data_IF_659819918001
#
_entry.id   IF_659819918001
#
_cell.length_a   1.000
_cell.length_b   1.000
_cell.length_c   1.000
_cell.angle_alpha   90.00
_cell.angle_beta   90.00
_cell.angle_gamma   90.00
#
_symmetry.space_group_name_H-M   'P 1'
#
loop_
_entity.id
_entity.type
_entity.pdbx_description
1 polymer ?
#
# COMPACT_ATOMS: atom_id res chain seq x y z
N UNK A 1 7.64 2.49 6.15
CA UNK A 1 8.38 2.08 5.76
C UNK A 1 9.01 2.82 4.67
N UNK A 2 7.67 3.49 3.77
CA UNK A 2 8.02 4.63 3.23
C UNK A 2 8.61 6.21 3.50
N UNK A 3 8.56 6.25 5.40
CA UNK A 3 9.49 7.37 6.21
C UNK A 3 10.03 7.00 6.44
N UNK A 4 10.90 5.60 6.51
CA UNK A 4 11.97 5.14 6.52
C UNK A 4 13.64 5.39 5.68
N UNK A 5 12.98 5.52 4.70
CA UNK A 5 13.91 5.49 3.24
C UNK A 5 14.24 7.25 3.23
N UNK A 6 13.02 8.36 3.52
CA UNK A 6 13.21 9.56 3.68
C UNK A 6 14.59 10.12 5.08
N UNK A 7 14.32 9.24 6.37
CA UNK A 7 15.13 9.30 7.07
C UNK A 7 16.57 8.90 6.81
N UNK A 8 16.67 7.88 5.94
CA UNK A 8 17.86 7.47 5.37
C UNK A 8 18.86 8.68 4.90
N UNK A 9 18.82 9.63 4.45
CA UNK A 9 20.11 10.52 4.41
C UNK A 9 20.35 11.09 5.58
N UNK A 10 21.70 10.15 6.15
CA UNK A 10 21.67 10.89 7.45
C UNK A 10 22.55 12.17 7.62
N UNK A 11 22.66 13.01 6.04
CA UNK A 11 23.05 14.19 6.07
C UNK A 11 22.95 15.44 6.70
N UNK A 12 21.30 15.85 6.84
CA UNK A 12 20.32 16.87 6.85
C UNK A 12 20.10 16.80 8.11
N UNK A 13 19.96 15.41 8.77
CA UNK A 13 19.22 15.62 9.79
C UNK A 13 19.55 15.31 11.16
N UNK A 14 20.96 15.66 11.83
CA UNK A 14 22.20 15.39 12.80
C UNK A 14 21.94 16.17 13.98
N UNK A 15 20.91 17.44 13.82
CA UNK A 15 20.72 18.57 14.68
C UNK A 15 19.70 18.31 15.03
N UNK A 16 19.67 17.13 16.62
CA UNK A 16 18.49 16.85 17.61
C UNK A 16 17.71 18.06 18.16
N UNK A 17 17.82 18.99 18.02
CA UNK A 17 16.82 19.52 18.18
C UNK A 17 15.82 20.63 17.84
N UNK A 18 15.89 20.64 16.44
CA UNK A 18 15.13 20.94 15.19
C UNK A 18 14.80 19.90 14.25
N UNK A 19 14.18 18.55 14.22
CA UNK A 19 14.41 17.85 12.95
C UNK A 19 12.81 18.42 12.63
N UNK A 20 11.81 18.86 13.24
CA UNK A 20 10.53 19.45 12.47
C UNK A 20 10.79 20.59 11.60
N UNK A 21 11.71 21.34 12.08
CA UNK A 21 11.99 22.60 11.23
C UNK A 21 13.15 22.42 9.83
N UNK A 22 13.86 21.65 10.32
CA UNK A 22 14.20 20.58 9.19
C UNK A 22 13.51 20.16 7.95
N UNK A 23 12.71 19.10 8.44
CA UNK A 23 11.73 18.54 7.70
C UNK A 23 10.87 19.62 6.93
N UNK A 24 10.31 20.56 7.08
CA UNK A 24 9.49 21.91 6.60
C UNK A 24 10.25 22.63 5.79
N UNK A 25 11.91 23.01 6.63
CA UNK A 25 13.08 23.66 5.30
C UNK A 25 12.73 22.62 4.03
N UNK A 26 12.62 21.22 3.88
CA UNK A 26 12.68 20.17 2.70
C UNK A 26 11.52 20.35 1.66
N UNK A 27 10.17 21.00 2.38
CA UNK A 27 8.99 20.74 1.67
C UNK A 27 8.78 19.89 1.36
N UNK A 28 8.14 18.89 2.11
CA UNK A 28 7.90 17.51 1.33
C UNK A 28 6.69 17.61 0.95
N UNK A 29 6.62 16.70 -0.22
CA UNK A 29 5.91 16.82 -1.37
C UNK A 29 5.05 15.73 -1.24
N UNK A 30 3.96 14.57 -0.67
CA UNK A 30 3.45 13.65 -1.11
C UNK A 30 3.16 13.23 -2.48
N UNK A 31 3.13 12.09 -3.04
CA UNK A 31 2.72 11.35 -3.91
C UNK A 31 2.32 10.42 -3.89
N UNK A 32 1.06 10.10 -4.12
CA UNK A 32 -0.22 8.86 -3.95
C UNK A 32 -0.04 8.41 -5.47
N UNK A 33 0.37 7.19 -5.45
CA UNK A 33 0.56 6.54 -6.72
C UNK A 33 -0.48 5.49 -6.75
N UNK A 34 -1.44 5.19 -7.65
CA UNK A 34 -2.31 4.37 -7.83
C UNK A 34 -2.33 3.14 -9.10
N UNK A 35 -2.34 2.04 -8.76
CA UNK A 35 -2.32 1.08 -9.73
C UNK A 35 -3.40 0.55 -9.77
N UNK A 36 -4.09 0.21 -10.63
CA UNK A 36 -5.47 -0.65 -10.78
C UNK A 36 -4.96 -2.26 -10.51
N UNK A 37 -3.64 -2.52 -10.92
CA UNK A 37 -3.45 -3.89 -10.48
C UNK A 37 -2.12 -4.26 -10.12
N UNK A 38 -1.73 -4.74 -9.12
CA UNK A 38 -0.16 -4.95 -8.33
C UNK A 38 0.41 -5.99 -8.80
N UNK A 39 1.15 -6.25 -9.73
CA UNK A 39 1.44 -7.11 -10.57
C UNK A 39 2.36 -7.94 -9.87
N UNK A 40 2.83 -7.36 -8.27
CA UNK A 40 3.21 -8.76 -7.46
C UNK A 40 2.25 -9.11 -6.66
N UNK A 41 0.50 -9.08 -6.87
CA UNK A 41 0.31 -9.27 -5.98
C UNK A 41 0.14 -10.88 -5.57
N UNK A 42 0.47 -11.89 -6.30
CA UNK A 42 0.29 -13.43 -6.16
C UNK A 42 1.74 -13.58 -5.41
N UNK A 43 2.88 -12.96 -5.59
CA UNK A 43 3.89 -13.18 -5.23
C UNK A 43 3.67 -12.78 -3.44
N UNK A 44 2.95 -11.58 -3.35
CA UNK A 44 2.69 -11.47 -1.71
C UNK A 44 1.85 -12.59 -1.23
N UNK A 45 0.51 -12.80 -1.85
CA UNK A 45 -0.32 -13.89 -1.51
C UNK A 45 0.34 -15.40 -0.93
N UNK A 46 1.73 -15.26 -2.07
CA UNK A 46 1.74 -17.01 -1.87
C UNK A 46 3.11 -16.40 -0.71
N UNK A 47 3.65 -15.50 -0.36
CA UNK A 47 4.68 -15.29 0.34
C UNK A 47 4.09 -15.46 2.07
N UNK A 48 2.74 -14.71 2.05
CA UNK A 48 1.66 -14.63 3.45
C UNK A 48 1.42 -16.11 4.03
N UNK A 49 1.44 -17.31 2.94
CA UNK A 49 0.52 -18.54 3.09
C UNK A 49 1.88 -19.34 3.51
N UNK A 50 3.08 -18.94 2.90
CA UNK A 50 4.15 -19.59 3.73
C UNK A 50 4.83 -18.88 5.21
N UNK A 51 4.49 -17.95 4.87
CA UNK A 51 4.83 -17.58 6.49
C UNK A 51 4.03 -17.48 7.33
N UNK A 52 2.87 -18.25 7.05
CA UNK A 52 1.56 -18.70 7.80
C UNK A 52 2.09 -20.32 8.19
N UNK A 53 2.43 -21.03 7.06
CA UNK A 53 2.69 -22.45 7.31
C UNK A 53 4.09 -22.91 7.67
N UNK A 54 4.89 -22.13 7.55
CA UNK A 54 6.19 -22.48 7.97
C UNK A 54 7.02 -20.55 8.81
N UNK A 55 6.92 -20.84 10.21
CA UNK A 55 7.03 -19.73 10.98
C UNK A 55 8.80 -19.24 11.02
N UNK A 56 9.56 -20.23 10.42
CA UNK A 56 10.81 -20.12 10.02
C UNK A 56 11.24 -19.65 8.39
N UNK A 57 10.20 -19.50 8.23
CA UNK A 57 10.26 -18.77 6.26
C UNK A 57 10.82 -17.91 6.42
N UNK A 58 11.93 -17.60 5.58
CA UNK A 58 12.69 -16.52 5.63
C UNK A 58 13.28 -16.25 3.86
N UNK A 59 12.32 -14.82 3.29
CA UNK A 59 12.25 -14.65 1.86
C UNK A 59 14.16 -14.74 1.66
N UNK A 60 14.11 -15.40 0.44
CA UNK A 60 15.31 -15.46 -0.27
C UNK A 60 16.02 -14.17 -1.09
N UNK A 61 17.26 -13.96 -1.59
CA UNK A 61 17.58 -12.85 -2.43
C UNK A 61 17.29 -13.12 -3.82
N UNK A 62 16.66 -14.52 -4.30
CA UNK A 62 16.21 -14.46 -5.22
C UNK A 62 14.88 -13.93 -5.59
N UNK A 63 14.14 -14.10 -4.09
CA UNK A 63 12.47 -13.35 -4.66
C UNK A 63 12.92 -12.45 -4.34
N UNK A 64 13.72 -11.60 -3.94
CA UNK A 64 13.73 -10.14 -4.58
C UNK A 64 13.85 -9.57 -5.30
N UNK A 65 14.57 -10.34 -6.08
CA UNK A 65 14.86 -10.26 -7.61
C UNK A 65 13.65 -10.42 -8.65
N UNK A 66 13.02 -11.87 -8.58
CA UNK A 66 12.09 -12.08 -9.40
C UNK A 66 10.66 -11.14 -8.81
N UNK A 67 10.80 -10.83 -7.72
CA UNK A 67 9.42 -9.46 -7.01
C UNK A 67 9.99 -7.99 -8.27
N UNK A 68 11.17 -7.67 -8.03
CA UNK A 68 11.62 -6.90 -8.45
C UNK A 68 11.41 -6.45 -10.44
N UNK A 69 11.61 -7.57 -11.05
CA UNK A 69 11.58 -8.17 -12.30
C UNK A 69 10.10 -8.02 -12.72
N UNK A 70 9.68 -8.66 -11.80
CA UNK A 70 7.93 -8.64 -11.94
C UNK A 70 7.11 -7.23 -11.88
N UNK A 71 7.77 -6.96 -10.63
CA UNK A 71 7.09 -5.22 -10.47
C UNK A 71 7.28 -4.47 -11.91
N UNK A 72 8.42 -4.34 -12.43
CA UNK A 72 9.00 -3.70 -13.64
C UNK A 72 8.57 -3.83 -15.04
N UNK A 73 8.35 -5.05 -15.17
CA UNK A 73 7.73 -5.73 -16.15
C UNK A 73 6.08 -5.82 -16.89
N UNK A 74 5.58 -6.86 -15.46
CA UNK A 74 3.99 -7.13 -15.64
C UNK A 74 3.32 -5.58 -15.53
N UNK A 75 1.90 -6.22 -16.01
CA UNK A 75 0.95 -4.87 -16.24
C UNK A 75 0.43 -4.38 -15.32
N UNK A 76 0.19 -3.38 -14.76
CA UNK A 76 -0.07 -2.26 -13.50
C UNK A 76 -1.79 -2.13 -13.86
N UNK A 77 -2.68 -2.00 -15.34
CA UNK A 77 -3.43 -1.80 -15.43
C UNK A 77 -3.52 -0.33 -15.52
N UNK A 78 -4.13 0.58 -15.34
CA UNK A 78 -4.49 2.27 -15.40
C UNK A 78 -3.50 2.53 -13.87
N UNK A 79 -2.26 3.36 -14.23
CA UNK A 79 -1.48 3.72 -13.47
C UNK A 79 -1.92 5.30 -13.10
N UNK A 80 -2.02 5.68 -11.79
CA UNK A 80 -2.70 7.38 -11.69
C UNK A 80 -1.63 7.75 -10.37
N UNK A 81 -0.77 9.10 -11.14
CA UNK A 81 0.05 9.87 -10.35
C UNK A 81 -0.71 10.98 -9.33
N UNK A 82 -1.05 11.23 -8.16
CA UNK A 82 -1.30 12.79 -7.80
C UNK A 82 -0.46 13.35 -6.86
N UNK A 83 0.21 14.30 -7.11
CA UNK A 83 0.95 15.14 -6.33
C UNK A 83 0.58 15.83 -5.82
N UNK A 84 0.50 15.86 -4.36
CA UNK A 84 -0.09 16.80 -3.17
C UNK A 84 0.81 18.41 -3.14
N UNK A 85 0.28 18.84 -1.94
CA UNK A 85 0.59 20.26 -1.46
C UNK A 85 1.72 19.96 -0.72
N UNK A 86 2.74 20.49 -0.37
CA UNK A 86 3.91 20.41 0.78
C UNK A 86 3.21 20.02 1.94
N UNK A 87 3.34 19.43 2.99
CA UNK A 87 2.68 19.12 4.35
C UNK A 87 2.92 20.01 5.08
N UNK A 88 4.20 21.04 5.31
CA UNK A 88 4.40 21.93 6.21
C UNK A 88 3.46 22.45 7.27
N UNK A 89 2.25 22.60 6.69
CA UNK A 89 0.93 23.85 7.54
C UNK A 89 0.92 22.49 8.61
N UNK A 90 0.84 21.27 8.04
CA UNK A 90 -0.05 19.98 9.11
C UNK A 90 1.16 19.47 10.09
N UNK A 91 2.51 19.83 9.27
CA UNK A 91 3.90 19.27 10.44
C UNK A 91 3.74 20.66 11.43
N UNK A 92 3.98 21.69 11.24
CA UNK A 92 3.71 23.04 11.90
C UNK A 92 2.90 22.56 13.33
N UNK A 93 1.65 22.10 12.64
CA UNK A 93 0.82 21.38 14.22
C UNK A 93 1.33 20.58 15.35
N UNK A 94 2.32 19.50 14.78
CA UNK A 94 2.68 18.53 15.39
C UNK A 94 3.46 19.29 16.87
N UNK A 95 3.35 19.09 17.84
CA UNK A 95 4.39 19.16 19.03
C UNK A 95 5.34 19.14 18.66
N UNK A 96 6.26 19.85 19.38
CA UNK A 96 7.62 20.06 19.41
C UNK A 96 8.36 19.35 20.40
N UNK A 97 7.56 19.35 21.74
CA UNK A 97 7.95 18.30 22.74
C UNK A 97 8.28 16.92 22.41
N UNK A 98 7.31 16.23 21.57
CA UNK A 98 7.76 14.90 21.26
C UNK A 98 8.89 14.09 21.78
N UNK A 99 8.71 12.78 21.89
CA UNK A 99 9.81 12.02 21.99
C UNK A 99 10.04 11.68 20.64
N UNK A 100 11.67 11.04 19.95
CA UNK A 100 11.80 11.19 18.75
C UNK A 100 10.96 10.48 17.78
N UNK A 101 11.09 9.39 18.41
CA UNK A 101 10.03 8.01 18.05
C UNK A 101 8.70 8.41 17.73
N UNK A 102 8.13 8.90 18.13
CA UNK A 102 6.87 9.46 18.48
C UNK A 102 6.39 10.21 17.52
N UNK A 103 7.47 11.29 17.06
CA UNK A 103 7.24 12.95 16.18
C UNK A 103 7.82 12.12 15.12
N UNK A 104 8.55 11.05 14.59
CA UNK A 104 8.77 9.85 13.70
C UNK A 104 7.16 9.42 12.81
N UNK A 105 6.84 8.84 13.79
CA UNK A 105 5.47 8.05 13.87
C UNK A 105 4.30 9.12 13.65
N UNK A 106 3.81 10.22 14.18
CA UNK A 106 3.08 11.40 13.40
C UNK A 106 3.50 12.36 12.33
N UNK A 107 4.72 12.33 11.99
CA UNK A 107 5.31 12.61 10.65
C UNK A 107 4.88 11.53 9.31
N UNK A 108 5.12 10.85 10.00
CA UNK A 108 4.34 8.82 9.16
C UNK A 108 3.04 9.29 8.89
N UNK A 109 2.10 9.42 9.94
CA UNK A 109 1.13 10.26 9.88
C UNK A 109 -0.23 10.41 9.18
N UNK A 110 1.07 11.59 8.75
CA UNK A 110 0.42 12.83 8.21
C UNK A 110 0.59 13.14 6.98
N UNK A 111 1.94 11.86 6.15
CA UNK A 111 1.69 11.63 5.06
C UNK A 111 0.82 10.84 4.55
N UNK A 112 1.15 9.82 5.49
CA UNK A 112 0.06 8.64 5.13
C UNK A 112 -1.38 8.90 4.70
N UNK A 113 -1.65 10.05 6.03
CA UNK A 113 -3.50 10.66 5.67
C UNK A 113 -3.28 11.14 3.79
N UNK A 114 -2.03 12.44 3.69
CA UNK A 114 -2.20 12.71 2.59
C UNK A 114 -2.18 12.20 1.39
N UNK A 115 -1.57 10.43 1.53
CA UNK A 115 -1.44 9.63 0.67
C UNK A 115 -2.81 9.12 0.41
N UNK A 116 -3.58 8.79 1.60
CA UNK A 116 -4.86 7.83 1.38
C UNK A 116 -5.89 9.09 0.93
N UNK A 117 -5.78 9.81 1.07
CA UNK A 117 -6.98 11.16 0.60
C UNK A 117 -6.86 11.04 -1.13
N UNK A 118 -5.89 11.06 -1.21
CA UNK A 118 -5.56 11.80 -2.69
C UNK A 118 -5.20 10.04 -3.41
N UNK A 119 -5.37 8.93 -3.15
CA UNK A 119 -5.64 7.88 -3.65
C UNK A 119 -6.66 7.60 -4.63
N UNK A 120 -6.33 7.57 -6.32
CA UNK A 120 -7.51 7.28 -6.81
C UNK A 120 -7.82 5.48 -7.18
N UNK A 121 -9.60 5.32 -6.22
CA UNK A 121 -9.75 4.05 -6.73
C UNK A 121 -10.36 3.79 -7.77
N UNK A 122 -10.31 2.15 -8.56
CA UNK A 122 -10.45 1.24 -9.74
C UNK A 122 -11.57 0.83 -9.01
N UNK A 123 -12.66 0.42 -9.95
CA UNK A 123 -13.77 -0.93 -9.74
C UNK A 123 -13.17 -2.11 -9.03
N UNK A 124 -12.06 -2.77 -9.37
CA UNK A 124 -11.60 -3.43 -8.81
C UNK A 124 -11.54 -3.48 -6.64
N UNK A 125 -10.92 -1.99 -6.02
CA UNK A 125 -10.84 -1.75 -4.82
C UNK A 125 -11.96 -1.77 -4.13
N UNK A 126 -13.23 -1.10 -5.15
CA UNK A 126 -14.35 -1.35 -4.68
C UNK A 126 -15.37 -2.66 -4.38
N UNK A 127 -15.05 -3.72 -5.32
CA UNK A 127 -15.47 -5.11 -5.50
C UNK A 127 -14.82 -6.08 -4.68
N UNK A 128 -13.90 -5.37 -4.74
CA UNK A 128 -12.73 -6.27 -3.27
C UNK A 128 -13.16 -6.08 -1.55
N UNK A 129 -13.14 -4.95 -1.67
CA UNK A 129 -14.08 -3.92 -0.12
C UNK A 129 -15.33 -4.96 0.04
N UNK A 130 -16.29 -5.03 -1.28
CA UNK A 130 -17.93 -5.52 -0.98
C UNK A 130 -17.98 -6.82 -0.51
N UNK A 131 -16.78 -7.44 -1.35
CA UNK A 131 -16.62 -9.03 -0.95
C UNK A 131 -16.09 -9.58 0.06
N UNK A 132 -15.20 -8.81 0.45
CA UNK A 132 -14.43 -9.19 1.83
C UNK A 132 -15.21 -9.17 2.71
N UNK A 133 -16.37 -7.82 2.80
CA UNK A 133 -17.17 -7.70 4.12
C UNK A 133 -18.85 -8.18 4.06
N UNK A 134 -19.13 -8.88 2.96
CA UNK A 134 -20.07 -9.53 2.40
C UNK A 134 -21.27 -8.68 2.56
N UNK A 135 -20.69 -7.01 1.55
CA UNK A 135 -21.33 -6.01 1.66
C UNK A 135 -22.00 -5.58 0.34
N UNK A 136 -22.63 -4.65 -0.21
CA UNK A 136 -22.89 -3.84 -1.09
C UNK A 136 -22.95 -2.51 -1.22
N UNK A 137 -21.53 -1.68 0.04
CA UNK A 137 -21.97 -0.42 0.10
C UNK A 137 -21.35 0.45 -0.96
N UNK A 138 -20.26 -0.29 -1.95
CA UNK A 138 -20.27 0.53 -2.93
C UNK A 138 -20.21 -0.12 -4.56
N UNK A 139 -21.50 -0.62 -4.31
CA UNK A 139 -21.92 -1.01 -5.80
C UNK A 139 -22.22 -0.15 -6.56
N UNK A 140 -22.26 1.05 -6.42
CA UNK A 140 -22.71 2.47 -7.40
C UNK A 140 -20.95 2.57 -8.39
N UNK A 141 -20.13 2.02 -7.28
CA UNK A 141 -19.00 2.06 -8.04
C UNK A 141 -18.06 1.62 -9.33
N UNK A 142 -19.08 0.04 -9.40
CA UNK A 142 -18.77 -0.82 -10.32
C UNK A 142 -19.61 -1.48 -11.31
N UNK A 143 -20.06 -2.02 -11.96
CA UNK A 143 -21.06 -2.45 -12.71
C UNK A 143 -20.68 -4.22 -12.68
N UNK A 144 -21.59 -5.08 -13.03
CA UNK A 144 -21.60 -6.81 -13.59
C UNK A 144 -20.38 -6.95 -14.34
N UNK A 145 -20.07 -6.41 -15.55
CA UNK A 145 -18.67 -6.33 -15.96
C UNK A 145 -17.32 -6.05 -15.32
N UNK A 146 -17.32 -5.34 -14.43
CA UNK A 146 -15.92 -4.81 -13.63
C UNK A 146 -16.32 -5.92 -12.97
N UNK A 147 -16.81 -6.19 -11.95
CA UNK A 147 -16.98 -7.88 -11.26
C UNK A 147 -16.37 -8.53 -11.78
N UNK A 148 -16.99 -9.15 -13.02
CA UNK A 148 -16.41 -10.08 -14.26
C UNK A 148 -14.87 -10.23 -13.97
N UNK A 149 -14.47 -8.99 -14.95
CA UNK A 149 -13.19 -8.57 -15.26
C UNK A 149 -12.51 -9.13 -13.96
N UNK A 150 -12.83 -8.39 -12.69
CA UNK A 150 -11.62 -8.50 -11.55
C UNK A 150 -11.93 -10.17 -10.96
N UNK A 151 -12.93 -11.04 -11.08
CA UNK A 151 -12.71 -12.22 -10.51
C UNK A 151 -12.32 -13.22 -11.81
N UNK A 152 -12.22 -12.63 -13.31
CA UNK A 152 -10.95 -12.94 -14.19
C UNK A 152 -9.74 -13.35 -13.74
N UNK A 153 -9.66 -12.20 -13.17
CA UNK A 153 -8.38 -11.40 -13.30
C UNK A 153 -7.58 -11.96 -11.69
N UNK A 154 -8.52 -12.19 -10.37
CA UNK A 154 -8.33 -12.84 -9.24
C UNK A 154 -7.91 -14.32 -9.43
N UNK A 155 -9.03 -15.23 -10.64
CA UNK A 155 -8.36 -16.35 -10.64
C UNK A 155 -7.09 -16.77 -11.40
N UNK A 156 -6.85 -15.78 -12.64
CA UNK A 156 -6.29 -15.39 -13.35
C UNK A 156 -4.65 -15.77 -12.29
N UNK A 157 -4.27 -14.80 -11.20
CA UNK A 157 -3.62 -14.62 -10.31
C UNK A 157 -3.14 -15.84 -9.25
N UNK A 158 -4.33 -16.87 -8.83
CA UNK A 158 -4.47 -17.40 -8.26
C UNK A 158 -3.56 -19.18 -8.86
N UNK A 159 -3.93 -19.18 -10.21
CA UNK A 159 -3.05 -19.98 -11.41
C UNK A 159 -2.20 -20.11 -11.23
N UNK A 160 -1.50 -18.70 -11.03
CA UNK A 160 0.61 -18.42 -10.92
C UNK A 160 0.82 -19.13 -9.91
N UNK A 161 0.31 -19.34 -8.82
CA UNK A 161 1.31 -19.49 -7.34
C UNK A 161 1.21 -21.30 -7.56
N UNK A 162 1.85 -21.44 -7.36
CA UNK A 162 2.63 -23.23 -7.28
C UNK A 162 2.70 -23.20 -5.73
N UNK A 163 2.07 -24.06 -5.23
CA UNK A 163 2.33 -24.36 -3.71
C UNK A 163 2.00 -26.33 -3.84
N UNK A 164 2.54 -26.50 -2.69
CA UNK A 164 2.17 -28.29 -1.90
C UNK A 164 0.89 -28.40 -1.30
N UNK A 165 0.95 -27.11 -0.67
CA UNK A 165 -0.45 -27.67 0.09
C UNK A 165 -1.15 -26.11 -0.09
N UNK A 166 -1.36 -25.85 -1.46
CA UNK A 166 -2.14 -24.35 -1.78
C UNK A 166 -3.51 -24.14 -1.22
N UNK A 167 -3.49 -23.09 0.04
CA UNK A 167 -4.53 -22.88 0.62
C UNK A 167 -5.33 -21.95 -0.44
N UNK A 168 -6.48 -22.05 -1.47
CA UNK A 168 -6.78 -21.12 -2.24
C UNK A 168 -7.81 -19.98 -1.89
N UNK A 169 -8.00 -20.71 -0.60
CA UNK A 169 -9.69 -19.48 -0.26
C UNK A 169 -8.78 -18.59 1.00
N UNK A 170 -7.14 -18.95 1.11
CA UNK A 170 -6.49 -18.27 2.19
C UNK A 170 -6.02 -17.25 1.06
N UNK A 171 -5.48 -17.69 0.06
CA UNK A 171 -4.51 -16.96 -0.82
C UNK A 171 -5.75 -16.25 -1.81
N UNK A 172 -6.66 -16.66 -2.03
CA UNK A 172 -8.20 -15.46 -2.68
C UNK A 172 -8.36 -14.48 -1.41
N UNK A 173 -8.00 -15.04 -0.55
CA UNK A 173 -8.79 -13.34 0.72
C UNK A 173 -7.27 -12.44 1.00
N UNK A 174 -6.22 -12.96 0.96
CA UNK A 174 -4.87 -12.13 1.02
C UNK A 174 -5.19 -11.21 -0.36
N UNK A 175 -5.40 -11.66 -1.73
CA UNK A 175 -5.33 -10.71 -3.11
C UNK A 175 -6.17 -10.15 -2.57
N UNK A 176 -7.48 -10.51 -2.18
CA UNK A 176 -8.64 -9.45 -2.08
C UNK A 176 -8.35 -8.51 -1.19
N UNK A 177 -7.64 -8.35 0.49
CA UNK A 177 -6.97 -7.94 0.91
C UNK A 177 -6.05 -6.51 0.84
N UNK A 178 -5.28 -6.98 -0.35
CA UNK A 178 -4.41 -5.80 -1.04
C UNK A 178 -5.64 -4.75 -1.53
N UNK A 179 -6.11 -5.43 -2.46
CA UNK A 179 -7.19 -4.41 -3.62
C UNK A 179 -8.28 -3.57 -2.73
N UNK A 180 -8.49 -4.25 -1.46
CA UNK A 180 -9.16 -3.70 0.02
C UNK A 180 -9.17 -2.45 0.93
N UNK A 181 -7.36 -2.39 1.13
CA UNK A 181 -6.53 -2.05 1.89
C UNK A 181 -6.74 -0.24 1.62
N UNK A 182 -6.47 -0.18 -0.32
CA UNK A 182 -6.32 1.42 0.42
C UNK A 182 -7.54 2.12 0.16
N UNK A 183 -8.72 1.65 0.22
CA UNK A 183 -10.18 1.89 0.43
C UNK A 183 -10.10 2.05 1.95
N UNK A 184 -10.00 1.10 2.63
CA UNK A 184 -10.04 0.72 3.93
C UNK A 184 -9.27 2.14 4.66
N UNK A 185 -8.00 2.30 3.94
CA UNK A 185 -7.22 3.45 4.93
C UNK A 185 -8.00 5.01 4.20
N UNK A 186 -8.30 4.70 3.06
CA UNK A 186 -9.32 6.34 2.55
C UNK A 186 -10.59 6.08 4.07
N UNK A 187 -10.55 5.48 4.55
CA UNK A 187 -12.03 5.89 5.06
C UNK A 187 -12.19 5.51 5.87
N UNK A 188 -10.45 5.81 6.75
CA UNK A 188 -10.33 6.24 8.30
C UNK A 188 -9.99 7.89 8.02
N UNK A 189 -9.85 8.32 7.22
CA UNK A 189 -9.42 9.74 6.55
C UNK A 189 -10.65 10.36 6.89
N UNK A 190 -11.95 10.19 6.80
CA UNK A 190 -13.34 10.86 6.93
C UNK A 190 -13.87 10.91 7.97
#
# INVERSE_FOLDING_TARGET
EIAQCLVGSEMCIRDRDNLLLNLMDLNIVPVAISYEFDPCDFLKAKEFQMKRDDPDYVKCQRDDLLSMETGILNNKGRVHFTITSPINDSLAKLDKDMEKNELVSAIASVIDREIYKNYRFYPCNYVAYDWLNGTRRFHEHYGPKDKKQFEEYIQGQLDKIVLPNKDEAFLRKKLLEMYSNPLKNYLTTL
#
